data_IF_944667472290
#
_entry.id   IF_944667472290
#
_cell.length_a   1.000
_cell.length_b   1.000
_cell.length_c   1.000
_cell.angle_alpha   90.00
_cell.angle_beta   90.00
_cell.angle_gamma   90.00
#
_symmetry.space_group_name_H-M   'P 1'
#
loop_
_entity.id
_entity.type
_entity.pdbx_description
1 polymer ?
#
# COMPACT_ATOMS: atom_id res chain seq x y z
N UNK A 1 1.85 -13.13 -19.99
CA UNK A 1 2.20 -11.21 -19.30
C UNK A 1 1.80 -11.26 -18.13
N UNK A 2 0.33 -11.70 -17.58
CA UNK A 2 0.16 -11.13 -16.38
C UNK A 2 1.16 -12.01 -14.93
N UNK A 3 1.83 -13.70 -15.39
CA UNK A 3 2.36 -14.32 -14.50
C UNK A 3 3.71 -13.27 -14.64
N UNK A 4 4.20 -12.82 -15.13
CA UNK A 4 5.73 -12.07 -15.58
C UNK A 4 5.44 -10.55 -14.62
N UNK A 5 4.51 -10.15 -14.78
CA UNK A 5 3.89 -8.85 -14.28
C UNK A 5 4.01 -9.23 -12.59
N UNK A 6 3.42 -10.30 -12.26
CA UNK A 6 3.26 -11.17 -10.91
C UNK A 6 4.47 -11.04 -10.46
N UNK A 7 5.38 -11.64 -11.08
CA UNK A 7 6.88 -11.92 -10.54
C UNK A 7 7.51 -10.79 -10.11
N UNK A 8 7.78 -10.12 -11.17
CA UNK A 8 8.64 -8.76 -11.09
C UNK A 8 7.89 -7.92 -10.09
N UNK A 9 6.28 -7.63 -9.72
CA UNK A 9 5.86 -7.18 -8.14
C UNK A 9 6.27 -7.95 -7.16
N UNK A 10 6.18 -9.36 -7.05
CA UNK A 10 7.12 -10.26 -6.23
C UNK A 10 8.54 -9.49 -5.58
N UNK A 11 9.50 -9.55 -6.71
CA UNK A 11 10.80 -9.40 -6.86
C UNK A 11 11.10 -7.98 -6.28
N UNK A 12 10.46 -7.14 -6.54
CA UNK A 12 10.34 -5.67 -6.61
C UNK A 12 9.92 -5.30 -4.66
N UNK A 13 9.06 -6.23 -4.55
CA UNK A 13 8.56 -6.25 -2.53
C UNK A 13 9.90 -6.74 -2.07
N UNK A 14 10.23 -8.07 -2.33
CA UNK A 14 11.11 -8.45 -1.68
C UNK A 14 12.59 -7.52 -1.52
N UNK A 15 12.79 -7.41 -2.67
CA UNK A 15 14.58 -6.87 -2.42
C UNK A 15 14.63 -5.02 -2.82
N UNK A 16 13.51 -4.61 -3.25
CA UNK A 16 13.77 -2.90 -3.14
C UNK A 16 12.72 -2.41 -2.06
N UNK A 17 11.76 -2.89 -1.59
CA UNK A 17 11.26 -2.50 -0.31
C UNK A 17 11.56 -2.90 0.87
N UNK A 18 12.03 -1.71 1.85
CA UNK A 18 12.58 -1.71 3.01
C UNK A 18 11.17 -2.11 4.04
N UNK A 19 11.92 -2.78 5.17
CA UNK A 19 10.86 -2.84 6.10
C UNK A 19 10.47 -1.28 7.03
N UNK A 20 9.41 -1.37 6.79
CA UNK A 20 8.51 0.27 7.02
C UNK A 20 8.74 0.54 8.93
N UNK A 21 9.00 -1.16 9.64
CA UNK A 21 9.20 -0.93 10.84
C UNK A 21 10.81 -1.08 11.59
N UNK A 22 11.26 -0.55 10.72
CA UNK A 22 13.25 -0.93 11.48
C UNK A 22 13.57 -0.23 12.27
N UNK A 23 12.94 0.79 12.29
CA UNK A 23 13.23 2.15 13.35
C UNK A 23 12.76 1.51 14.91
N UNK A 24 11.98 0.51 15.09
CA UNK A 24 11.21 0.02 16.36
C UNK A 24 11.74 -0.76 17.06
N UNK A 25 11.76 -1.00 18.54
CA UNK A 25 12.42 -2.86 19.09
C UNK A 25 11.43 -3.74 18.02
N UNK A 26 11.98 -4.63 17.67
CA UNK A 26 11.62 -5.67 17.12
C UNK A 26 10.71 -5.31 15.66
N UNK A 27 11.23 -4.50 15.11
CA UNK A 27 10.91 -4.29 13.82
C UNK A 27 10.95 -5.19 12.80
N UNK A 28 11.31 -6.40 12.67
CA UNK A 28 11.24 -7.09 11.77
C UNK A 28 10.34 -8.34 12.23
N UNK A 29 9.65 -8.58 13.57
CA UNK A 29 9.24 -9.30 14.10
C UNK A 29 7.44 -8.77 13.56
N UNK A 30 7.28 -7.11 14.00
CA UNK A 30 6.34 -6.41 13.56
C UNK A 30 6.15 -6.47 12.36
N UNK A 31 6.78 -6.31 11.40
CA UNK A 31 6.61 -6.23 10.25
C UNK A 31 6.25 -7.75 9.27
N UNK A 32 6.72 -8.73 9.73
CA UNK A 32 5.82 -10.20 9.98
C UNK A 32 5.01 -10.44 10.11
N UNK A 33 4.19 -9.73 11.48
CA UNK A 33 2.41 -9.60 11.68
C UNK A 33 2.04 -8.55 10.99
N UNK A 34 2.69 -7.81 10.76
CA UNK A 34 1.81 -6.06 9.68
C UNK A 34 1.97 -6.98 8.03
N UNK A 35 2.72 -7.37 7.61
CA UNK A 35 2.46 -7.88 6.61
C UNK A 35 1.57 -8.44 5.66
N UNK A 36 0.55 -9.42 6.29
CA UNK A 36 -0.41 -9.79 5.80
C UNK A 36 -1.78 -8.79 5.78
N UNK A 37 -1.57 -7.77 6.83
CA UNK A 37 -2.74 -7.08 7.46
C UNK A 37 -2.30 -5.95 6.19
N UNK A 38 -1.26 -5.82 5.44
CA UNK A 38 -0.70 -4.32 4.27
C UNK A 38 -1.20 -5.18 2.91
N UNK A 39 -1.01 -6.27 2.84
CA UNK A 39 -1.53 -6.94 2.01
C UNK A 39 -3.16 -7.05 1.60
N UNK A 40 -3.77 -7.15 2.58
CA UNK A 40 -5.39 -7.47 2.92
C UNK A 40 -5.62 -5.70 2.82
N UNK A 41 -5.18 -4.91 3.70
CA UNK A 41 -5.56 -3.57 2.85
C UNK A 41 -5.34 -2.86 1.40
N UNK A 42 -4.29 -3.13 0.75
CA UNK A 42 -3.89 -3.09 -0.56
C UNK A 42 -4.91 -3.57 -1.61
N UNK A 43 -5.31 -5.02 -1.26
CA UNK A 43 -6.04 -5.88 -2.01
C UNK A 43 -7.65 -5.34 -1.74
N UNK A 44 -7.82 -4.57 -0.66
CA UNK A 44 -9.62 -3.66 -0.50
C UNK A 44 -9.22 -2.51 -1.36
N UNK A 45 -8.33 -1.42 -0.80
CA UNK A 45 -8.17 -0.37 -1.60
C UNK A 45 -7.85 0.24 -3.45
N UNK A 46 -7.53 -2.04 -3.51
CA UNK A 46 -7.42 -1.86 -5.01
C UNK A 46 -8.39 -1.97 -5.73
N UNK A 47 -9.36 -3.02 -5.10
CA UNK A 47 -10.75 -3.27 -5.37
C UNK A 47 -11.94 -2.19 -5.73
N UNK A 48 -11.38 -1.11 -4.99
CA UNK A 48 -12.08 0.47 -4.99
C UNK A 48 -12.03 0.79 -6.37
N UNK A 49 -10.61 0.13 -7.27
CA UNK A 49 -10.53 1.04 -8.74
C UNK A 49 -9.98 0.23 -9.55
N UNK A 50 -10.79 -1.17 -8.97
CA UNK A 50 -10.41 -2.46 -10.17
C UNK A 50 -11.26 -3.36 -10.00
N UNK A 51 -12.08 -3.57 -11.26
CA UNK A 51 -13.53 -4.59 -10.99
C UNK A 51 -12.78 -6.24 -11.16
N UNK A 52 -12.61 -6.77 -10.28
CA UNK A 52 -11.85 -8.42 -10.57
C UNK A 52 -13.05 -9.30 -11.87
N UNK A 53 -12.26 -9.56 -12.67
CA UNK A 53 -12.39 -10.42 -13.83
C UNK A 53 -12.22 -9.39 -15.09
N UNK A 54 -12.03 -8.64 -15.16
CA UNK A 54 -11.43 -7.46 -15.86
C UNK A 54 -9.97 -7.90 -16.72
N UNK A 55 -9.13 -7.32 -16.76
CA UNK A 55 -7.63 -7.50 -16.95
C UNK A 55 -6.82 -7.70 -15.75
N UNK A 56 -6.17 -9.22 -15.82
CA UNK A 56 -5.24 -9.46 -14.10
C UNK A 56 -4.50 -8.90 -14.26
N UNK A 57 -3.29 -8.12 -15.86
CA UNK A 57 -2.55 -7.43 -15.41
C UNK A 57 -2.11 -6.19 -15.13
N UNK A 58 -3.58 -5.37 -15.16
CA UNK A 58 -3.48 -4.26 -14.47
C UNK A 58 -4.44 -4.37 -12.88
N UNK A 59 -4.55 -4.92 -12.80
CA UNK A 59 -5.34 -5.34 -11.12
C UNK A 59 -3.55 -5.93 -10.50
N UNK A 60 -2.91 -6.48 -11.24
CA UNK A 60 -1.44 -6.78 -10.21
C UNK A 60 -0.45 -5.72 -10.25
N UNK A 61 -0.64 -4.31 -11.55
CA UNK A 61 0.38 -3.11 -11.65
C UNK A 61 -0.78 -2.76 -10.78
N UNK A 62 -2.12 -1.85 -10.19
CA UNK A 62 -2.30 -1.09 -9.53
C UNK A 62 -1.32 -1.42 -7.87
N UNK A 63 -2.00 -2.97 -7.81
CA UNK A 63 -1.59 -3.69 -6.37
C UNK A 63 -0.21 -3.34 -6.06
N UNK A 64 0.24 -3.68 -6.93
CA UNK A 64 1.95 -2.97 -6.86
C UNK A 64 1.73 -1.23 -6.54
N UNK A 65 1.68 -0.65 -7.32
CA UNK A 65 1.58 0.15 -6.94
C UNK A 65 1.25 1.21 -5.76
N UNK A 66 0.04 0.46 -5.11
CA UNK A 66 -0.95 0.76 -3.93
C UNK A 66 0.06 0.20 -2.96
N UNK A 67 0.79 -0.97 -2.94
CA UNK A 67 1.86 -1.27 -2.01
C UNK A 67 2.69 -0.27 -1.70
N UNK A 68 3.36 0.11 -2.51
CA UNK A 68 4.33 0.59 -2.63
C UNK A 68 3.93 2.17 -1.97
N UNK A 69 2.31 2.78 -2.00
CA UNK A 69 1.66 3.77 -1.29
C UNK A 69 1.80 3.46 0.10
N UNK A 70 1.39 2.10 0.56
CA UNK A 70 1.32 2.04 1.79
C UNK A 70 2.60 1.83 2.19
N UNK A 71 3.48 0.76 2.09
CA UNK A 71 4.46 0.76 2.87
C UNK A 71 5.43 2.21 2.86
N UNK A 72 5.20 3.05 2.08
CA UNK A 72 5.91 4.39 1.69
C UNK A 72 5.01 5.46 3.18
N UNK A 73 3.95 4.98 3.24
CA UNK A 73 2.81 6.11 4.36
C UNK A 73 3.15 5.41 5.42
N UNK A 74 4.11 4.12 5.72
CA UNK A 74 4.36 3.24 6.71
C UNK A 74 5.53 3.77 7.24
N UNK A 75 6.39 4.68 6.18
CA UNK A 75 8.07 4.57 6.25
C UNK A 75 7.90 5.74 6.63
N UNK A 76 7.40 6.77 6.47
CA UNK A 76 6.89 8.42 6.61
C UNK A 76 6.04 8.37 7.84
N UNK A 77 5.30 7.87 8.29
CA UNK A 77 5.09 7.66 10.23
C UNK A 77 6.49 7.05 10.81
N UNK A 78 7.12 6.23 10.33
CA UNK A 78 8.91 5.87 10.75
C UNK A 78 9.63 7.27 11.11
N UNK A 79 10.08 8.15 9.95
CA UNK A 79 10.76 9.00 9.97
C UNK A 79 9.95 10.46 10.80
N UNK A 80 8.63 10.18 11.41
CA UNK A 80 8.43 10.84 12.28
C UNK A 80 8.13 10.31 13.56
N UNK A 81 8.93 9.15 13.61
CA UNK A 81 8.86 8.48 15.29
C UNK A 81 7.88 8.07 15.62
N UNK A 82 7.12 7.63 14.48
CA UNK A 82 5.61 7.15 14.75
C UNK A 82 4.72 8.24 16.21
N UNK A 83 4.97 9.17 15.84
CA UNK A 83 3.53 10.89 16.54
C UNK A 83 2.41 10.47 16.25
N UNK A 84 2.00 10.47 17.20
CA UNK A 84 0.37 10.40 16.79
C UNK A 84 -0.52 11.12 15.89
N UNK A 85 0.19 12.34 16.23
CA UNK A 85 -0.35 13.41 15.31
C UNK A 85 -0.01 13.30 13.67
N UNK A 86 1.06 13.16 13.92
CA UNK A 86 1.42 12.91 12.49
C UNK A 86 0.79 11.85 11.79
N UNK A 87 0.87 10.68 12.13
CA UNK A 87 -0.25 9.50 11.94
C UNK A 87 -1.43 10.16 11.44
N UNK A 88 -2.31 10.32 12.49
CA UNK A 88 -3.52 11.28 12.15
C UNK A 88 -3.38 12.15 10.62
N UNK A 89 -2.77 12.94 10.82
CA UNK A 89 -2.69 14.10 9.76
C UNK A 89 -2.37 13.34 8.27
N UNK A 90 -1.40 11.92 8.67
CA UNK A 90 -1.31 11.33 7.07
C UNK A 90 -2.21 10.83 7.19
N UNK A 91 -2.82 10.12 7.48
CA UNK A 91 -4.05 8.82 7.21
C UNK A 91 -5.32 9.45 6.64
N UNK A 92 -5.61 11.10 7.52
CA UNK A 92 -6.57 12.18 6.88
C UNK A 92 -6.74 12.62 5.30
N UNK A 93 -5.29 12.95 5.13
CA UNK A 93 -4.63 13.27 3.83
C UNK A 93 -4.95 11.82 2.69
N UNK A 94 -4.51 11.19 2.98
CA UNK A 94 -4.77 9.78 2.18
C UNK A 94 -5.75 9.33 2.03
N UNK A 95 -6.66 9.21 2.81
CA UNK A 95 -8.14 9.17 3.30
C UNK A 95 -8.93 10.38 2.53
N UNK A 96 -8.92 11.17 2.15
CA UNK A 96 -9.28 12.60 1.52
C UNK A 96 -9.16 12.10 0.24
N UNK A 97 -7.95 11.95 -0.62
CA UNK A 97 -7.26 11.77 -1.75
C UNK A 97 -8.07 10.35 -2.18
N UNK A 98 -8.50 9.59 -1.88
CA UNK A 98 -9.58 8.34 -1.99
C UNK A 98 -10.50 8.61 -2.37
N UNK A 99 -11.17 9.69 -1.19
CA UNK A 99 -12.45 10.06 -1.53
C UNK A 99 -12.49 10.91 -2.71
N UNK A 100 -11.69 12.00 -2.95
CA UNK A 100 -11.31 13.12 -4.00
C UNK A 100 -11.65 12.47 -5.06
N UNK A 101 -10.77 11.38 -5.51
CA UNK A 101 -10.51 10.32 -6.75
C UNK A 101 -12.07 9.68 -7.22
N UNK A 102 -12.38 8.85 -5.95
CA UNK A 102 -13.79 8.41 -6.00
C UNK A 102 -15.14 8.99 -6.24
N UNK A 103 -15.07 10.68 -6.00
CA UNK A 103 -16.09 11.80 -6.20
C UNK A 103 -15.63 11.80 -7.96
N UNK A 104 -14.32 12.12 -8.85
CA UNK A 104 -14.42 12.62 -9.68
C UNK A 104 -14.72 11.51 -10.47
N UNK A 105 -14.15 10.12 -10.26
CA UNK A 105 -14.85 8.98 -11.29
C UNK A 105 -16.19 8.56 -11.32
N UNK A 106 -16.99 9.20 -10.14
CA UNK A 106 -18.52 8.74 -10.53
C UNK A 106 -19.28 10.08 -10.67
N UNK A 107 -18.36 11.24 -11.20
CA UNK A 107 -19.00 12.35 -11.63
C UNK A 107 -18.71 12.28 -13.35
N UNK A 108 -18.20 11.43 -13.53
CA UNK A 108 -17.65 11.37 -15.54
C UNK A 108 -18.42 10.09 -15.51
#
# INVERSE_FOLDING_TARGET
MYNIIKLIGVLIRFYYIPNPFSSLANGELINYIAEPFIHTVTFGVVGIYYNRGSNPAVGSILYTIFYFVHVGLLLLCGFFDWNKIAIIVIAALYITCHVLINKVRNSI
#
